data_IF_950590194057
#
_entry.id   IF_950590194057
#
_cell.length_a   1.000
_cell.length_b   1.000
_cell.length_c   1.000
_cell.angle_alpha   90.00
_cell.angle_beta   90.00
_cell.angle_gamma   90.00
#
_symmetry.space_group_name_H-M   'P 1'
#
loop_
_entity.id
_entity.type
_entity.pdbx_description
1 polymer ?
#
# COMPACT_ATOMS: atom_id res chain seq x y z
N UNK A 1 -16.90 29.04 13.56
CA UNK A 1 -15.80 28.84 12.78
C UNK A 1 -15.94 27.04 12.17
N UNK A 2 -15.62 27.19 11.27
CA UNK A 2 -15.46 25.43 10.70
C UNK A 2 -14.65 24.79 11.30
N UNK A 3 -14.59 23.71 11.95
CA UNK A 3 -13.54 22.80 12.66
C UNK A 3 -12.47 22.71 11.59
N UNK A 4 -11.05 22.95 11.99
CA UNK A 4 -10.08 22.31 11.48
C UNK A 4 -9.67 20.38 11.31
N UNK A 5 -10.30 20.09 10.13
CA UNK A 5 -10.43 19.00 9.60
C UNK A 5 -9.18 18.08 9.79
N UNK A 6 -8.62 17.77 10.42
CA UNK A 6 -7.03 16.92 9.99
C UNK A 6 -7.54 16.14 8.89
N UNK A 7 -6.57 16.09 7.91
CA UNK A 7 -6.69 14.65 6.81
C UNK A 7 -5.90 13.76 7.42
N UNK A 8 -6.28 12.31 7.62
CA UNK A 8 -5.40 11.04 8.02
C UNK A 8 -5.73 10.26 7.16
N UNK A 9 -5.17 9.00 7.23
CA UNK A 9 -5.11 7.92 6.11
C UNK A 9 -6.37 7.14 6.03
N UNK A 10 -7.15 6.65 5.13
CA UNK A 10 -7.76 6.02 4.92
C UNK A 10 -7.63 4.73 4.17
N UNK A 11 -8.25 4.13 4.67
CA UNK A 11 -8.60 2.78 3.66
C UNK A 11 -9.83 2.59 3.23
N UNK A 12 -9.84 2.37 1.73
CA UNK A 12 -10.89 2.19 0.70
C UNK A 12 -11.78 1.03 1.34
N UNK A 13 -13.30 1.14 1.46
CA UNK A 13 -13.35 -0.45 1.53
C UNK A 13 -13.94 -1.07 0.06
N UNK A 14 -13.97 -2.38 -0.44
CA UNK A 14 -14.12 -3.11 -1.23
C UNK A 14 -15.13 -2.63 -1.90
N UNK A 15 -16.46 -2.42 -1.52
CA UNK A 15 -17.65 -1.24 -2.21
C UNK A 15 -16.71 -0.23 -2.54
N UNK A 16 -16.55 0.64 -2.36
CA UNK A 16 -15.72 2.15 -2.86
C UNK A 16 -14.45 1.59 -3.66
N UNK A 17 -14.07 0.86 -3.65
CA UNK A 17 -12.67 -0.11 -4.67
C UNK A 17 -13.87 -0.31 -6.17
N UNK A 18 -14.92 -0.90 -5.99
CA UNK A 18 -15.75 -1.75 -7.09
C UNK A 18 -16.13 -0.35 -7.86
N UNK A 19 -16.54 0.50 -6.87
CA UNK A 19 -17.20 1.83 -7.38
C UNK A 19 -16.15 2.51 -8.20
N UNK A 20 -15.01 2.61 -7.71
CA UNK A 20 -13.64 3.77 -8.30
C UNK A 20 -13.62 2.81 -9.82
N UNK A 21 -13.56 1.18 -9.64
CA UNK A 21 -13.35 0.45 -10.79
C UNK A 21 -14.49 0.55 -11.78
N UNK A 22 -15.59 0.63 -11.49
CA UNK A 22 -16.46 1.32 -12.20
C UNK A 22 -16.56 2.13 -13.16
N UNK A 23 -16.32 3.10 -12.07
CA UNK A 23 -16.43 4.78 -13.03
C UNK A 23 -14.73 5.03 -14.11
N UNK A 24 -13.62 4.09 -13.57
CA UNK A 24 -12.87 4.21 -14.60
C UNK A 24 -13.03 3.25 -15.34
N UNK A 25 -13.50 2.78 -15.18
CA UNK A 25 -14.09 1.52 -16.81
C UNK A 25 -15.20 2.68 -17.65
N UNK A 26 -16.06 2.90 -17.22
CA UNK A 26 -17.07 3.58 -17.73
C UNK A 26 -16.28 4.96 -18.87
N UNK A 27 -15.09 5.44 -18.00
CA UNK A 27 -14.51 6.46 -18.28
C UNK A 27 -13.04 6.22 -19.12
N UNK A 28 -12.77 5.09 -19.50
CA UNK A 28 -11.85 4.50 -19.89
C UNK A 28 -10.29 5.24 -19.44
N UNK A 29 -10.30 4.93 -17.95
CA UNK A 29 -9.22 5.39 -17.61
C UNK A 29 -8.28 4.37 -17.02
N UNK A 30 -6.87 4.78 -17.16
CA UNK A 30 -5.84 3.42 -16.71
C UNK A 30 -5.97 3.77 -14.98
N UNK A 31 -6.19 2.79 -14.35
CA UNK A 31 -5.47 2.99 -12.77
C UNK A 31 -4.47 2.14 -12.41
N UNK A 32 -3.83 3.77 -11.37
CA UNK A 32 -2.35 3.79 -11.18
C UNK A 32 -3.11 3.25 -9.81
N UNK A 33 -3.16 2.33 -8.81
CA UNK A 33 -3.39 1.88 -7.59
C UNK A 33 -1.88 1.93 -6.58
N UNK A 34 -1.42 3.08 -5.58
CA UNK A 34 -0.64 3.45 -5.33
C UNK A 34 -0.86 2.67 -3.68
N UNK A 35 -0.40 1.24 -3.32
CA UNK A 35 -0.65 0.55 -2.01
C UNK A 35 0.15 0.54 -1.17
N UNK A 36 1.29 1.38 -1.45
CA UNK A 36 2.82 1.14 -0.28
C UNK A 36 2.73 1.10 0.93
N UNK A 37 1.50 1.27 1.57
CA UNK A 37 1.11 1.07 2.97
C UNK A 37 0.28 0.20 3.33
N UNK A 38 0.30 -0.85 2.64
CA UNK A 38 -0.43 -2.07 2.36
C UNK A 38 -0.51 -3.11 3.50
N UNK A 39 1.17 -2.57 4.32
CA UNK A 39 1.25 -3.67 5.62
C UNK A 39 1.51 -2.29 6.55
N UNK A 40 0.77 -1.42 6.49
CA UNK A 40 0.50 -0.23 8.21
C UNK A 40 -0.90 0.16 8.47
N UNK A 41 -1.61 -1.29 7.98
CA UNK A 41 -2.96 -1.07 7.87
C UNK A 41 -3.67 -1.41 9.67
N UNK A 42 -4.09 -0.55 10.08
CA UNK A 42 -4.41 -1.11 11.62
C UNK A 42 -5.56 -1.61 12.10
N UNK A 43 -6.71 -1.16 11.32
CA UNK A 43 -7.88 -1.32 11.54
C UNK A 43 -9.11 -1.91 10.39
N UNK A 44 -8.80 -2.45 9.42
CA UNK A 44 -9.26 -2.80 7.98
C UNK A 44 -8.59 -3.89 7.43
N UNK A 45 -9.23 -4.60 6.85
CA UNK A 45 -8.44 -5.57 5.99
C UNK A 45 -8.13 -4.49 4.52
N UNK A 46 -6.60 -5.14 4.35
CA UNK A 46 -6.09 -4.96 3.28
C UNK A 46 -7.02 -5.70 1.92
N UNK A 47 -7.60 -4.91 0.34
CA UNK A 47 -7.62 -5.14 -0.80
C UNK A 47 -6.82 -4.42 -1.59
N UNK A 48 -5.86 -5.34 -2.13
CA UNK A 48 -5.75 -4.68 -3.44
C UNK A 48 -6.53 -4.75 -4.96
N UNK A 49 -6.36 -3.06 -5.41
CA UNK A 49 -6.87 -3.12 -6.96
C UNK A 49 -6.74 -4.51 -7.51
N UNK A 50 -6.16 -4.84 -8.00
CA UNK A 50 -5.47 -6.16 -8.49
C UNK A 50 -6.65 -7.20 -8.55
N UNK A 51 -6.74 -7.97 -6.78
CA UNK A 51 -7.61 -8.57 -6.31
C UNK A 51 -9.02 -8.66 -6.95
N UNK A 52 -9.31 -7.37 -6.38
CA UNK A 52 -11.09 -6.74 -6.28
C UNK A 52 -11.30 -6.62 -8.20
N UNK A 53 -10.81 -6.31 -9.11
CA UNK A 53 -10.74 -6.98 -10.33
C UNK A 53 -10.70 -7.66 -10.47
N UNK A 54 -9.98 -8.35 -10.19
CA UNK A 54 -10.23 -10.02 -10.60
C UNK A 54 -11.22 -10.63 -10.47
N UNK A 55 -11.84 -10.61 -9.00
CA UNK A 55 -13.12 -11.31 -8.20
C UNK A 55 -14.07 -10.23 -9.61
N UNK A 56 -14.41 -9.50 -9.81
CA UNK A 56 -15.30 -8.33 -10.44
C UNK A 56 -15.52 -8.91 -11.91
N UNK A 57 -14.74 -9.82 -12.05
CA UNK A 57 -14.59 -10.45 -13.38
C UNK A 57 -14.62 -9.51 -14.69
N UNK A 58 -15.09 -10.05 -15.54
CA UNK A 58 -15.00 -9.01 -17.42
C UNK A 58 -16.45 -8.53 -16.81
N UNK A 59 -16.29 -6.84 -17.22
CA UNK A 59 -15.17 -6.23 -18.11
C UNK A 59 -14.36 -5.66 -17.01
N UNK A 60 -14.12 -5.75 -16.26
CA UNK A 60 -13.34 -5.34 -15.02
C UNK A 60 -12.16 -5.74 -14.93
N UNK A 61 -12.06 -6.72 -14.90
CA UNK A 61 -10.72 -7.81 -14.88
C UNK A 61 -9.65 -8.20 -16.16
N UNK A 62 -10.03 -7.14 -17.41
CA UNK A 62 -9.56 -6.45 -18.92
C UNK A 62 -8.97 -5.88 -18.86
N UNK A 63 -9.48 -4.35 -17.58
CA UNK A 63 -8.87 -3.25 -17.67
C UNK A 63 -6.91 -2.89 -17.37
N UNK A 64 -6.56 -2.15 -17.78
CA UNK A 64 -5.41 -1.32 -17.33
C UNK A 64 -5.11 -0.82 -15.69
N UNK A 65 -3.75 -1.45 -15.35
CA UNK A 65 -3.94 -1.87 -13.99
C UNK A 65 -2.15 -1.83 -13.78
N UNK A 66 -1.72 -0.37 -13.11
CA UNK A 66 -0.34 -0.26 -12.18
C UNK A 66 -0.66 -0.12 -10.51
N UNK A 67 -0.04 -1.40 -9.89
CA UNK A 67 0.18 -1.73 -8.86
C UNK A 67 1.13 -1.18 -8.22
N UNK A 68 1.80 -0.10 -7.12
CA UNK A 68 2.52 -0.34 -6.80
C UNK A 68 3.28 -0.51 -5.42
N UNK A 69 4.33 -1.29 -5.09
CA UNK A 69 4.72 -1.51 -3.66
C UNK A 69 6.40 -1.02 -3.55
N UNK A 70 6.67 -0.41 -2.20
CA UNK A 70 7.91 -0.12 -2.29
C UNK A 70 8.35 -1.05 -0.58
N UNK A 71 9.40 -1.23 -0.71
CA UNK A 71 10.47 -1.39 0.89
C UNK A 71 10.52 -0.28 1.93
N UNK A 72 9.92 0.60 1.23
CA UNK A 72 10.45 1.93 2.57
C UNK A 72 9.36 2.18 3.64
N UNK A 73 8.20 1.54 3.73
CA UNK A 73 6.97 1.45 4.45
C UNK A 73 6.86 0.13 4.89
N UNK A 74 5.76 0.22 5.85
CA UNK A 74 5.65 -1.35 6.18
C UNK A 74 6.69 -2.10 7.40
N UNK A 75 6.72 -3.15 7.79
CA UNK A 75 7.47 -3.73 8.67
C UNK A 75 9.19 -3.77 7.93
N UNK A 76 9.42 -3.55 7.05
CA UNK A 76 10.70 -3.57 6.59
C UNK A 76 11.31 -2.09 6.79
N UNK A 77 10.29 -0.89 6.67
CA UNK A 77 11.38 0.06 6.19
C UNK A 77 12.35 0.67 6.02
N UNK A 78 12.89 -0.12 4.81
CA UNK A 78 13.85 0.51 4.55
C UNK A 78 14.44 1.25 3.61
N UNK A 79 13.99 2.64 3.68
CA UNK A 79 13.86 3.30 2.80
C UNK A 79 15.18 4.37 2.27
N UNK A 80 16.06 4.08 3.04
CA UNK A 80 17.59 4.36 2.01
C UNK A 80 17.46 2.82 1.18
N UNK A 81 17.46 2.12 0.73
CA UNK A 81 17.71 0.88 -0.39
C UNK A 81 16.49 1.56 -1.44
N UNK A 82 15.74 2.22 -1.40
CA UNK A 82 15.08 2.64 -2.83
C UNK A 82 14.60 1.66 -3.32
N UNK A 83 14.12 0.87 -2.75
CA UNK A 83 13.26 -0.49 -3.39
C UNK A 83 11.84 -0.56 -3.48
N UNK A 84 11.39 -1.07 -4.71
CA UNK A 84 9.88 -1.49 -5.11
C UNK A 84 9.77 -1.78 -6.27
N UNK A 85 8.37 -2.12 -6.50
CA UNK A 85 7.88 -2.64 -8.37
C UNK A 85 6.78 -1.75 -8.07
N UNK A 86 6.73 -2.01 -9.55
CA UNK A 86 5.12 -1.73 -9.97
C UNK A 86 4.33 -3.01 -10.82
N UNK A 87 3.36 -3.42 -10.82
CA UNK A 87 2.71 -4.66 -11.56
C UNK A 87 2.08 -3.92 -12.70
N UNK A 88 2.47 -4.19 -14.14
CA UNK A 88 1.92 -3.93 -14.82
C UNK A 88 1.05 -4.86 -15.27
N UNK A 89 -0.74 -4.60 -15.70
CA UNK A 89 -1.74 -5.37 -16.01
C UNK A 89 -2.42 -4.73 -17.35
N UNK A 90 -1.82 -5.84 -17.83
CA UNK A 90 -3.09 -5.83 -19.58
C UNK A 90 -2.80 -4.20 -20.36
N UNK A 91 -1.73 -3.63 -19.86
CA UNK A 91 -1.22 -2.29 -20.45
C UNK A 91 -1.75 -2.34 -22.31
N UNK A 92 -1.76 -1.34 -22.73
CA UNK A 92 -1.92 -1.25 -24.28
C UNK A 92 -0.69 -1.21 -24.96
N UNK A 93 -0.91 -2.00 -26.37
CA UNK A 93 0.95 -2.57 -26.27
C UNK A 93 1.52 -1.52 -27.01
N UNK A 94 0.83 -0.29 -26.99
CA UNK A 94 1.66 1.29 -27.92
C UNK A 94 2.67 2.00 -26.11
N UNK A 95 2.07 1.64 -25.22
CA UNK A 95 2.28 1.92 -24.08
C UNK A 95 3.30 1.18 -23.68
N UNK A 96 3.19 -0.05 -23.34
CA UNK A 96 4.08 -1.48 -23.31
C UNK A 96 5.17 -1.26 -24.09
N UNK A 97 5.08 -1.19 -25.14
CA UNK A 97 6.34 -1.07 -26.29
C UNK A 97 7.42 0.62 -25.46
N UNK A 98 6.44 1.44 -25.16
CA UNK A 98 7.14 3.34 -24.94
C UNK A 98 7.67 2.92 -23.47
N UNK A 99 6.84 2.03 -22.48
CA UNK A 99 7.29 1.79 -21.35
C UNK A 99 9.05 0.92 -21.21
N UNK A 100 8.89 -0.51 -22.26
CA UNK A 100 9.98 -0.95 -22.84
C UNK A 100 11.12 -0.36 -23.26
N UNK A 101 11.19 0.75 -24.07
CA UNK A 101 12.03 1.71 -24.58
C UNK A 101 12.55 2.69 -23.11
N UNK A 102 11.79 3.06 -22.72
CA UNK A 102 12.28 4.08 -21.68
C UNK A 102 13.34 3.44 -21.04
N UNK A 103 12.75 1.88 -20.47
CA UNK A 103 13.62 1.41 -19.26
C UNK A 103 14.48 0.71 -20.17
N UNK A 104 14.50 0.40 -21.60
CA UNK A 104 16.38 0.09 -22.34
C UNK A 104 16.93 1.20 -21.96
N UNK A 105 16.82 2.39 -22.17
CA UNK A 105 18.03 3.55 -21.48
C UNK A 105 18.12 3.68 -20.41
N UNK A 106 16.99 3.53 -19.29
CA UNK A 106 17.48 3.17 -18.38
C UNK A 106 18.85 2.56 -17.60
N UNK A 107 19.38 2.63 -16.57
CA UNK A 107 19.86 1.68 -15.56
C UNK A 107 18.76 0.66 -14.84
N UNK A 108 19.83 -0.23 -14.26
CA UNK A 108 18.69 -1.42 -13.73
C UNK A 108 18.61 -0.70 -12.26
N UNK A 109 17.81 -0.93 -11.58
CA UNK A 109 17.54 -0.66 -9.83
C UNK A 109 18.69 -1.26 -9.57
N UNK A 110 19.25 -0.46 -7.75
CA UNK A 110 20.63 -1.28 -7.21
C UNK A 110 20.64 -2.78 -7.08
N UNK A 111 21.40 -3.64 -7.09
CA UNK A 111 21.15 -5.33 -6.99
C UNK A 111 20.87 -4.71 -5.17
N UNK A 112 21.44 -3.93 -4.28
CA UNK A 112 20.76 -4.00 -2.72
C UNK A 112 19.33 -4.23 -3.04
N UNK A 113 18.78 -2.75 -3.72
CA UNK A 113 17.39 -2.38 -3.99
C UNK A 113 16.73 -4.04 -3.93
N UNK A 114 17.32 -4.73 -4.97
CA UNK A 114 16.66 -6.02 -5.38
C UNK A 114 16.93 -6.97 -4.48
N UNK A 115 17.82 -7.02 -3.71
CA UNK A 115 17.75 -8.08 -2.86
C UNK A 115 16.88 -8.09 -1.68
N UNK A 116 16.45 -6.94 -1.18
CA UNK A 116 15.43 -6.14 0.05
C UNK A 116 13.96 -6.08 -0.50
N UNK A 117 13.74 -6.56 -1.50
CA UNK A 117 12.58 -6.72 -2.46
C UNK A 117 12.36 -8.32 -2.93
N UNK A 118 13.04 -9.07 -2.91
CA UNK A 118 13.27 -10.59 -2.40
C UNK A 118 13.07 -11.10 -1.48
N UNK A 119 13.36 -10.49 -0.30
CA UNK A 119 13.11 -10.40 0.87
C UNK A 119 11.80 -10.35 1.53
N UNK A 120 11.49 -9.33 1.31
CA UNK A 120 9.95 -8.63 1.57
C UNK A 120 8.98 -9.24 0.91
N UNK A 121 8.95 -9.75 -0.07
CA UNK A 121 8.05 -10.55 -0.64
C UNK A 121 8.03 -11.73 -0.47
N UNK A 122 9.14 -12.35 0.10
CA UNK A 122 9.26 -13.40 0.97
C UNK A 122 9.73 -13.57 2.50
N UNK A 123 8.81 -13.31 3.15
CA UNK A 123 8.49 -13.41 4.77
C UNK A 123 8.95 -14.86 5.12
N UNK A 124 9.30 -15.19 6.23
CA UNK A 124 9.49 -16.24 6.48
C UNK A 124 8.28 -16.87 6.82
N UNK A 125 8.06 -18.08 6.50
CA UNK A 125 6.86 -19.02 6.35
C UNK A 125 6.87 -19.80 7.89
N UNK A 126 5.74 -20.77 8.18
CA UNK A 126 5.13 -21.85 9.41
C UNK A 126 6.41 -22.58 9.11
N UNK A 127 6.85 -22.70 9.97
CA UNK A 127 7.80 -24.07 10.02
C UNK A 127 9.04 -23.59 9.77
N UNK A 128 9.62 -22.49 8.99
CA UNK A 128 10.88 -21.94 8.92
C UNK A 128 11.42 -21.41 10.21
N UNK A 129 12.75 -21.82 10.68
CA UNK A 129 13.72 -21.38 12.00
C UNK A 129 13.18 -20.33 12.54
N UNK A 130 13.03 -19.01 11.90
CA UNK A 130 13.24 -17.34 12.00
C UNK A 130 11.56 -17.10 11.86
N UNK A 131 10.63 -18.07 11.62
CA UNK A 131 8.94 -17.85 11.55
C UNK A 131 8.51 -17.25 13.09
N UNK A 132 8.95 -17.91 14.06
CA UNK A 132 8.19 -17.75 15.43
C UNK A 132 8.88 -15.95 15.84
N UNK A 133 10.31 -15.99 15.75
CA UNK A 133 10.51 -14.57 15.89
C UNK A 133 9.44 -13.18 14.94
N UNK A 134 10.10 -13.47 13.67
CA UNK A 134 9.17 -12.96 13.09
C UNK A 134 7.71 -12.34 13.43
N UNK A 135 7.30 -13.64 13.50
CA UNK A 135 5.42 -13.19 13.78
C UNK A 135 5.90 -12.32 14.99
N UNK A 136 6.16 -12.78 16.26
CA UNK A 136 5.97 -11.97 17.48
C UNK A 136 6.44 -10.49 17.05
N UNK A 137 7.62 -10.53 16.66
CA UNK A 137 8.26 -8.74 16.31
C UNK A 137 6.80 -8.51 15.55
N UNK A 138 6.47 -8.76 13.88
CA UNK A 138 5.27 -8.12 13.38
C UNK A 138 3.90 -7.99 14.08
N UNK A 139 3.69 -8.69 15.07
CA UNK A 139 2.73 -8.82 16.16
C UNK A 139 2.96 -7.20 17.02
N UNK A 140 4.16 -7.48 17.22
CA UNK A 140 4.53 -6.37 18.46
C UNK A 140 4.64 -4.80 17.60
N UNK A 141 5.14 -4.75 16.39
CA UNK A 141 4.43 -3.44 15.59
C UNK A 141 3.45 -3.24 15.04
N UNK A 142 2.71 -4.33 14.84
CA UNK A 142 1.24 -4.04 14.50
C UNK A 142 0.34 -3.82 15.93
N UNK A 143 0.84 -3.72 17.09
CA UNK A 143 0.04 -3.43 18.27
C UNK A 143 0.69 -1.81 18.46
N UNK A 144 1.75 -1.49 18.61
CA UNK A 144 2.11 -0.30 18.56
C UNK A 144 1.92 0.81 18.05
N UNK A 145 1.35 0.13 16.24
CA UNK A 145 0.84 1.28 15.65
C UNK A 145 -0.50 1.35 15.94
N UNK A 146 -1.03 0.35 16.09
CA UNK A 146 -2.91 0.72 16.46
C UNK A 146 -2.98 1.39 17.57
N UNK A 147 -1.71 1.27 18.75
CA UNK A 147 -2.39 2.22 20.11
C UNK A 147 -1.56 3.24 19.81
N UNK A 148 -0.52 3.86 18.61
CA UNK A 148 -0.65 5.06 18.05
C UNK A 148 -1.91 5.74 17.40
N UNK A 149 -2.67 5.16 16.44
CA UNK A 149 -3.29 5.08 15.91
C UNK A 149 -4.67 5.85 17.05
N UNK A 150 -5.07 4.86 17.82
CA UNK A 150 -6.21 5.44 19.05
C UNK A 150 -5.63 6.73 19.84
N UNK A 151 -4.50 6.94 20.08
CA UNK A 151 -3.91 7.68 20.91
C UNK A 151 -3.86 9.02 20.31
N UNK A 152 -3.63 9.42 19.14
CA UNK A 152 -3.36 10.19 18.30
C UNK A 152 -4.72 10.38 17.90
N UNK A 153 -5.84 9.65 17.33
CA UNK A 153 -6.87 9.89 17.36
C UNK A 153 -7.81 10.61 18.27
N UNK A 154 -7.76 10.37 19.48
CA UNK A 154 -8.63 10.74 20.79
C UNK A 154 -7.82 12.20 21.16
N UNK A 155 -6.30 12.26 21.27
CA UNK A 155 -5.96 13.40 21.43
C UNK A 155 -6.50 14.69 20.37
N UNK A 156 -6.28 14.28 18.94
CA UNK A 156 -6.89 15.63 18.01
C UNK A 156 -8.25 15.72 18.72
N UNK A 157 -8.67 14.65 18.76
CA UNK A 157 -10.47 15.27 19.03
C UNK A 157 -10.82 15.76 20.28
N UNK A 158 -9.70 15.65 21.10
CA UNK A 158 -9.82 16.61 22.63
C UNK A 158 -9.45 17.80 22.33
N UNK A 159 -8.72 18.49 21.60
CA UNK A 159 -8.61 19.69 21.33
C UNK A 159 -9.63 20.79 20.70
N UNK A 160 -10.32 21.66 21.44
CA UNK A 160 -11.34 22.58 20.75
C UNK A 160 -10.90 23.03 19.22
N UNK A 161 -12.13 23.20 18.09
CA UNK A 161 -12.30 23.39 16.93
C UNK A 161 -11.40 22.29 16.11
N UNK A 162 -10.73 21.41 16.72
CA UNK A 162 -10.30 20.11 16.05
C UNK A 162 -11.50 19.02 15.63
N UNK A 163 -10.95 18.49 14.12
CA UNK A 163 -11.66 17.00 14.22
C UNK A 163 -10.85 16.56 12.93
N UNK A 164 -10.69 14.73 13.86
CA UNK A 164 -9.86 14.10 13.32
C UNK A 164 -11.04 12.79 13.28
N UNK A 165 -10.87 12.16 12.19
CA UNK A 165 -11.36 10.70 11.22
C UNK A 165 -10.49 9.88 12.00
N UNK A 166 -11.36 8.53 12.50
CA UNK A 166 -10.24 7.46 12.92
C UNK A 166 -9.46 6.88 11.43
N UNK A 167 -8.17 6.68 12.47
CA UNK A 167 -6.66 6.58 11.65
C UNK A 167 -6.30 5.01 11.79
N UNK A 168 -6.87 5.05 9.95
CA UNK A 168 -6.77 3.59 9.45
C UNK A 168 -5.43 3.10 9.01
N UNK A 169 -4.36 4.03 8.91
CA UNK A 169 -2.83 3.35 8.50
C UNK A 169 -2.00 4.38 9.23
N UNK A 170 -1.24 3.99 9.89
CA UNK A 170 0.07 5.23 10.26
C UNK A 170 1.46 5.18 9.56
N UNK A 171 1.68 6.49 9.36
CA UNK A 171 2.77 6.88 8.41
C UNK A 171 4.33 6.56 9.29
N UNK A 172 4.51 7.06 10.22
CA UNK A 172 5.01 7.48 11.09
C UNK A 172 6.47 5.92 11.91
N UNK A 173 7.25 6.52 12.01
CA UNK A 173 8.71 6.23 12.17
C UNK A 173 8.58 5.27 13.61
N UNK A 174 8.99 4.24 14.04
CA UNK A 174 9.22 3.49 15.15
C UNK A 174 11.05 4.19 15.23
N UNK A 175 10.81 5.33 16.29
CA UNK A 175 11.85 6.18 16.54
C UNK A 175 12.52 4.96 17.58
N UNK A 176 13.56 4.35 17.24
CA UNK A 176 14.96 3.58 18.47
C UNK A 176 15.10 4.13 19.78
#
# INVERSE_FOLDING_TARGET
MRPDRLFVLQVLTRENMEEIIKFAYTRNLFLLADEVYQENIVCKPFHSFKKVMHEMGAPYSSMELASFLTCSKGWAAECGLRAGYVELVRLQPRVAAAFSTARAVMQCPSVLGQCILDCVMKPPAPGEPSYPLFAEELGEIQRVLTERAETAYETFNSIPGYFCNPIDVIEFFVEY
#
